data_IF_939956091824
#
_entry.id   IF_939956091824
#
_cell.length_a   1.000
_cell.length_b   1.000
_cell.length_c   1.000
_cell.angle_alpha   90.00
_cell.angle_beta   90.00
_cell.angle_gamma   90.00
#
_symmetry.space_group_name_H-M   'P 1'
#
loop_
_entity.id
_entity.type
_entity.pdbx_description
1 polymer ?
#
# COMPACT_ATOMS: atom_id res chain seq x y z
N UNK A 1 -20.23 -12.25 -21.22
CA UNK A 1 -19.60 -11.20 -21.00
C UNK A 1 -18.75 -12.37 -19.47
N UNK A 2 -17.37 -12.43 -19.85
CA UNK A 2 -16.64 -13.01 -18.21
C UNK A 2 -16.34 -11.51 -17.48
N UNK A 3 -16.84 -11.96 -16.09
CA UNK A 3 -16.81 -10.99 -14.86
C UNK A 3 -15.29 -10.95 -14.82
N UNK A 4 -14.44 -9.59 -14.80
CA UNK A 4 -13.64 -9.60 -13.69
C UNK A 4 -13.27 -10.06 -12.61
N UNK A 5 -12.13 -10.66 -12.07
CA UNK A 5 -11.78 -11.48 -10.96
C UNK A 5 -12.18 -10.33 -9.75
N UNK A 6 -11.96 -10.59 -8.78
CA UNK A 6 -11.78 -9.74 -7.16
C UNK A 6 -9.73 -9.40 -7.44
N UNK A 7 -9.32 -10.59 -7.91
CA UNK A 7 -7.72 -10.46 -7.84
C UNK A 7 -7.35 -9.19 -8.98
N UNK A 8 -7.84 -9.48 -10.10
CA UNK A 8 -8.32 -9.04 -11.47
C UNK A 8 -8.09 -7.18 -10.98
N UNK A 9 -9.28 -7.22 -10.65
CA UNK A 9 -9.79 -5.09 -10.08
C UNK A 9 -9.07 -4.63 -9.04
N UNK A 10 -8.57 -6.09 -8.32
CA UNK A 10 -7.14 -5.02 -7.25
C UNK A 10 -5.76 -4.83 -8.15
N UNK A 11 -5.58 -5.81 -8.97
CA UNK A 11 -4.37 -5.49 -9.67
C UNK A 11 -4.47 -3.92 -10.34
N UNK A 12 -5.68 -3.78 -11.40
CA UNK A 12 -6.03 -3.21 -12.20
C UNK A 12 -6.02 -1.46 -11.22
N UNK A 13 -6.33 -1.78 -10.17
CA UNK A 13 -6.53 -0.05 -9.27
C UNK A 13 -5.11 0.00 -8.61
N UNK A 14 -4.12 -1.10 -8.69
CA UNK A 14 -2.97 -0.91 -8.14
C UNK A 14 -2.11 -0.18 -9.55
N UNK A 15 -2.60 -0.49 -10.42
CA UNK A 15 -1.88 -0.50 -11.90
C UNK A 15 -2.30 1.07 -12.40
N UNK A 16 -3.27 1.51 -12.01
CA UNK A 16 -4.12 2.97 -12.07
C UNK A 16 -3.07 3.38 -11.30
N UNK A 17 -3.63 3.81 -10.13
CA UNK A 17 -2.08 4.31 -8.96
C UNK A 17 -0.80 4.86 -9.97
N UNK A 18 -0.36 3.87 -10.60
CA UNK A 18 1.28 3.87 -11.14
C UNK A 18 1.16 4.64 -12.11
N UNK A 19 0.17 4.14 -13.22
CA UNK A 19 -0.40 5.46 -14.64
C UNK A 19 -0.42 6.81 -13.71
N UNK A 20 -1.12 7.43 -12.86
CA UNK A 20 -1.74 8.14 -12.56
C UNK A 20 -0.33 9.16 -11.56
N UNK A 21 0.23 8.72 -11.04
CA UNK A 21 1.46 9.31 -10.49
C UNK A 21 2.53 8.44 -10.79
N UNK A 22 3.24 9.05 -11.73
CA UNK A 22 4.37 8.45 -12.34
C UNK A 22 5.68 8.32 -11.37
N UNK A 23 5.49 9.00 -10.29
CA UNK A 23 6.85 8.79 -9.27
C UNK A 23 6.47 7.50 -8.19
N UNK A 24 5.47 6.53 -8.60
CA UNK A 24 5.35 5.69 -7.93
C UNK A 24 5.62 4.46 -8.97
N UNK A 25 6.64 3.60 -8.19
CA UNK A 25 7.27 2.43 -8.90
C UNK A 25 6.78 1.51 -8.99
N UNK A 26 6.05 0.81 -7.68
CA UNK A 26 5.73 -0.16 -6.93
C UNK A 26 4.49 0.17 -6.24
N UNK A 27 3.27 -1.23 -6.77
CA UNK A 27 2.09 -1.16 -5.05
C UNK A 27 1.95 -2.28 -5.08
N UNK A 28 1.64 -2.89 -3.57
CA UNK A 28 1.02 -4.42 -3.83
C UNK A 28 0.36 -3.64 -2.39
N UNK A 29 -0.81 -5.09 -2.55
CA UNK A 29 -1.63 -5.00 -1.20
C UNK A 29 -1.79 -6.44 -0.46
N UNK A 30 -1.51 -6.25 0.73
CA UNK A 30 -0.78 -7.03 1.50
C UNK A 30 -1.67 -7.69 2.64
N UNK A 31 -1.78 -8.97 2.81
CA UNK A 31 -2.61 -8.91 4.07
C UNK A 31 -1.91 -8.61 5.67
N UNK A 32 -2.33 -8.15 6.73
CA UNK A 32 -1.88 -7.77 8.10
C UNK A 32 -1.43 -9.07 8.31
N UNK A 33 -1.62 -10.36 7.96
CA UNK A 33 -0.53 -11.43 8.21
C UNK A 33 0.59 -11.57 7.83
N UNK A 34 0.85 -10.66 6.35
CA UNK A 34 1.79 -10.73 6.04
C UNK A 34 2.16 -11.33 4.65
N UNK A 35 0.80 -11.71 4.05
CA UNK A 35 1.02 -12.54 2.76
C UNK A 35 0.15 -11.73 1.56
N UNK A 36 0.80 -11.76 0.36
CA UNK A 36 0.15 -10.87 -0.91
C UNK A 36 -1.09 -11.49 -1.11
N UNK A 37 -1.85 -10.24 -1.43
CA UNK A 37 -3.16 -10.13 -1.92
C UNK A 37 -3.40 -10.15 -3.37
N UNK A 38 -2.49 -8.92 -3.81
CA UNK A 38 -2.45 -8.75 -5.24
C UNK A 38 -1.03 -7.51 -5.15
N UNK A 39 -0.19 -7.78 -6.56
CA UNK A 39 0.90 -6.89 -6.56
C UNK A 39 1.34 -6.13 -8.32
N UNK A 40 1.85 -5.07 -8.12
CA UNK A 40 2.48 -4.99 -9.45
C UNK A 40 3.95 -4.39 -8.98
N UNK A 41 4.63 -5.07 -9.00
CA UNK A 41 6.05 -5.15 -8.62
C UNK A 41 6.78 -5.33 -10.01
N UNK A 42 7.96 -4.71 -9.85
CA UNK A 42 8.96 -4.86 -11.07
C UNK A 42 9.55 -5.88 -10.79
N UNK A 43 10.34 -6.48 -11.71
CA UNK A 43 11.24 -7.89 -11.66
C UNK A 43 12.35 -7.81 -10.88
N UNK A 44 12.64 -8.56 -9.97
CA UNK A 44 13.61 -8.32 -8.90
C UNK A 44 13.46 -7.60 -7.29
N UNK A 45 12.49 -7.57 -7.27
CA UNK A 45 11.61 -7.40 -5.81
C UNK A 45 11.27 -8.82 -5.39
N UNK A 46 11.50 -8.45 -4.25
CA UNK A 46 10.87 -9.91 -3.37
C UNK A 46 9.38 -9.87 -2.52
N UNK A 47 8.33 -10.37 -3.19
CA UNK A 47 7.16 -10.13 -2.94
C UNK A 47 6.98 -10.33 -1.56
N UNK A 48 7.39 -11.77 -1.37
CA UNK A 48 7.31 -12.25 -0.04
C UNK A 48 7.85 -11.36 1.01
N UNK A 49 9.39 -10.58 0.51
CA UNK A 49 9.72 -9.94 1.68
C UNK A 49 8.87 -8.29 1.86
N UNK A 50 8.41 -8.16 1.01
CA UNK A 50 7.97 -7.10 0.89
C UNK A 50 6.71 -7.16 1.99
N UNK A 51 5.59 -7.86 1.37
CA UNK A 51 4.18 -8.28 2.13
C UNK A 51 4.70 -8.33 3.64
N UNK A 52 5.90 -9.39 3.76
CA UNK A 52 6.13 -9.32 5.54
C UNK A 52 6.46 -8.53 6.08
N UNK A 53 7.56 -7.32 5.67
CA UNK A 53 7.91 -6.05 6.14
C UNK A 53 6.79 -4.95 6.48
N UNK A 54 5.63 -5.27 5.01
CA UNK A 54 4.80 -4.30 5.40
C UNK A 54 3.33 -4.38 6.40
N UNK A 55 3.39 -5.88 6.28
CA UNK A 55 2.75 -6.14 7.91
C UNK A 55 2.93 -6.01 9.02
N UNK A 56 4.85 -6.29 9.36
CA UNK A 56 4.96 -5.72 10.60
C UNK A 56 5.17 -4.47 10.72
N UNK A 57 5.71 -3.84 9.81
CA UNK A 57 5.72 -2.00 9.42
C UNK A 57 4.03 -1.55 10.23
N UNK A 58 3.15 -1.63 9.38
CA UNK A 58 1.97 -1.24 10.03
C UNK A 58 1.98 -1.46 11.05
N UNK A 59 2.05 -2.63 11.80
CA UNK A 59 1.32 -3.55 13.12
C UNK A 59 2.12 -2.30 14.07
N UNK A 60 3.67 -2.14 13.84
CA UNK A 60 4.13 -1.51 15.11
C UNK A 60 4.18 0.04 14.92
N UNK A 61 3.72 0.62 13.73
CA UNK A 61 3.20 2.08 12.97
C UNK A 61 2.21 2.47 14.24
N UNK A 62 0.76 1.49 14.32
CA UNK A 62 -0.53 1.08 14.94
C UNK A 62 -0.11 1.19 16.16
N UNK A 63 0.82 0.71 17.01
CA UNK A 63 0.88 0.67 18.20
C UNK A 63 1.64 1.88 18.86
N UNK A 64 2.71 2.71 18.34
CA UNK A 64 3.47 3.63 17.92
C UNK A 64 1.96 4.87 18.02
N UNK A 65 1.42 4.82 17.36
CA UNK A 65 0.04 6.08 17.22
C UNK A 65 -0.49 5.36 18.68
N UNK A 66 -1.31 4.77 19.09
CA UNK A 66 -1.73 4.45 19.83
C UNK A 66 -1.04 4.69 21.74
N UNK A 67 0.07 4.10 21.57
CA UNK A 67 0.92 4.18 22.92
C UNK A 67 1.24 5.90 23.17
N UNK A 68 1.57 6.03 22.11
CA UNK A 68 1.81 7.85 21.65
C UNK A 68 0.46 8.86 22.39
N UNK A 69 -0.57 8.82 21.99
CA UNK A 69 -1.67 8.89 22.03
C UNK A 69 -2.25 10.05 21.06
N UNK A 70 -1.82 9.50 19.77
CA UNK A 70 -1.94 10.20 18.49
C UNK A 70 -2.99 9.59 17.92
N UNK A 71 -4.07 8.68 18.24
CA UNK A 71 -4.91 7.95 17.46
C UNK A 71 -4.44 6.87 16.56
N UNK A 72 -5.63 7.06 16.22
CA UNK A 72 -5.83 6.11 14.49
C UNK A 72 -4.62 6.35 13.93
N UNK A 73 -4.06 5.22 13.37
CA UNK A 73 -2.24 5.57 12.15
C UNK A 73 -3.41 5.75 10.94
N UNK A 74 -2.38 6.98 10.31
CA UNK A 74 -2.84 7.24 9.03
C UNK A 74 -1.61 6.61 8.38
N UNK A 75 -0.46 7.08 7.97
CA UNK A 75 0.35 6.68 7.11
C UNK A 75 1.62 6.30 7.84
N UNK A 76 2.61 5.06 7.79
CA UNK A 76 3.76 5.00 7.84
C UNK A 76 4.57 5.20 6.54
N UNK A 77 5.67 6.19 6.82
CA UNK A 77 6.67 6.02 5.90
C UNK A 77 8.65 5.61 6.32
N UNK A 78 8.80 4.97 5.42
CA UNK A 78 10.21 5.08 5.17
C UNK A 78 10.92 5.83 4.62
N UNK A 79 11.74 6.58 4.52
CA UNK A 79 12.36 8.37 3.74
C UNK A 79 13.94 7.49 3.54
N UNK A 80 14.55 6.57 2.42
CA UNK A 80 15.82 6.18 2.26
C UNK A 80 16.14 7.34 1.10
N UNK A 81 17.68 6.80 0.70
CA UNK A 81 18.60 7.86 0.08
C UNK A 81 17.66 7.86 -1.62
N UNK A 82 17.34 6.73 -1.81
CA UNK A 82 16.64 6.42 -3.19
C UNK A 82 15.12 6.75 -3.56
N UNK A 83 13.98 6.75 -2.46
CA UNK A 83 12.94 6.83 -1.91
C UNK A 83 12.07 6.53 -0.76
N UNK A 84 10.76 6.42 -1.08
CA UNK A 84 10.00 6.29 -0.04
C UNK A 84 9.86 4.51 0.08
N UNK A 85 9.40 4.35 1.29
CA UNK A 85 7.92 3.08 1.43
C UNK A 85 6.95 3.60 1.86
N UNK A 86 5.38 3.89 1.46
CA UNK A 86 4.64 4.35 2.00
C UNK A 86 3.76 3.27 2.31
N UNK A 87 3.21 3.00 3.78
CA UNK A 87 2.01 2.38 3.66
C UNK A 87 0.69 2.44 4.24
N UNK A 88 -0.27 2.15 3.95
CA UNK A 88 -1.86 2.42 4.42
C UNK A 88 -2.78 1.90 4.90
N UNK A 89 -3.34 1.44 6.06
CA UNK A 89 -4.45 0.50 6.16
C UNK A 89 -5.53 0.89 5.28
N UNK A 90 -5.83 -0.35 4.89
CA UNK A 90 -6.94 -1.25 3.55
C UNK A 90 -7.90 -1.71 4.19
N UNK A 91 -9.23 -0.83 4.80
CA UNK A 91 -9.76 -1.44 5.97
C UNK A 91 -9.28 -1.66 7.31
N UNK A 92 -9.34 -3.72 7.60
CA UNK A 92 -8.69 -4.05 8.99
C UNK A 92 -8.08 -5.00 9.05
N UNK A 93 -8.05 -5.33 7.80
CA UNK A 93 -7.43 -6.80 7.44
C UNK A 93 -6.25 -6.78 6.18
N UNK A 94 -6.30 -5.46 5.69
CA UNK A 94 -5.42 -5.50 4.51
C UNK A 94 -4.02 -3.91 4.74
N UNK A 95 -2.80 -3.84 3.88
CA UNK A 95 -2.07 -2.89 3.95
C UNK A 95 -1.85 -2.72 2.40
N UNK A 96 -2.10 -1.48 2.22
CA UNK A 96 -1.38 -0.44 0.45
C UNK A 96 -0.17 0.17 1.20
N UNK A 97 1.03 -1.20 0.49
CA UNK A 97 2.32 -0.53 0.43
C UNK A 97 2.79 0.34 -0.81
N UNK A 98 3.42 0.90 -1.27
CA UNK A 98 3.76 2.12 -2.52
C UNK A 98 5.14 2.27 -2.01
N UNK A 99 5.92 2.07 -3.51
CA UNK A 99 7.64 2.36 -2.80
C UNK A 99 7.42 3.59 -4.18
N UNK A 100 8.28 4.55 -3.63
CA UNK A 100 8.09 6.13 -4.38
C UNK A 100 9.57 6.18 -4.70
N UNK A 101 9.62 7.34 -6.01
CA UNK A 101 11.10 7.78 -6.04
C UNK A 101 11.11 9.05 -5.35
N UNK A 102 12.28 9.31 -4.98
CA UNK A 102 13.05 10.06 -3.68
C UNK A 102 12.70 11.76 -4.36
N UNK A 103 11.78 11.93 -5.00
CA UNK A 103 11.46 13.09 -5.64
C UNK A 103 9.71 13.83 -5.41
N UNK A 104 9.31 12.20 -5.07
CA UNK A 104 8.09 12.36 -5.00
C UNK A 104 7.63 13.33 -3.92
N UNK A 105 6.18 14.14 -4.90
CA UNK A 105 5.48 15.13 -3.01
C UNK A 105 4.72 14.12 -2.33
N UNK A 106 5.22 13.93 -1.33
CA UNK A 106 4.39 13.13 -0.04
C UNK A 106 3.26 13.66 -0.11
N UNK A 107 2.64 14.64 0.15
CA UNK A 107 1.56 15.01 0.64
C UNK A 107 0.71 14.66 -0.61
N UNK A 108 0.66 14.78 -2.24
CA UNK A 108 0.04 14.16 -2.78
C UNK A 108 0.06 12.61 -3.33
N UNK A 109 0.97 12.28 -2.82
CA UNK A 109 1.45 10.61 -2.87
C UNK A 109 0.15 10.46 -1.98
N UNK A 110 -0.33 10.62 -0.41
CA UNK A 110 -0.74 10.53 0.83
C UNK A 110 -2.44 10.86 0.42
N UNK A 111 -2.24 11.72 -0.31
CA UNK A 111 -3.97 11.84 -0.89
C UNK A 111 -4.16 10.73 -1.91
N UNK A 112 -3.69 10.49 -2.54
CA UNK A 112 -3.68 9.12 -4.04
C UNK A 112 -3.80 8.32 -3.51
N UNK A 113 -2.97 7.81 -2.40
CA UNK A 113 -3.18 6.71 -1.18
C UNK A 113 -4.46 6.53 -0.23
N UNK A 114 -4.80 7.55 0.05
CA UNK A 114 -6.36 7.76 0.54
C UNK A 114 -7.09 6.91 -0.42
N UNK A 115 -7.11 7.18 -1.46
CA UNK A 115 -8.65 7.15 -2.38
C UNK A 115 -8.10 5.88 -2.93
N UNK A 116 -6.89 5.21 -3.15
CA UNK A 116 -6.69 4.10 -3.61
C UNK A 116 -7.42 3.29 -2.61
N UNK A 117 -6.66 3.47 -1.18
CA UNK A 117 -7.28 2.60 -0.17
C UNK A 117 -8.38 2.52 -0.08
N UNK A 118 -9.54 3.44 -0.13
CA UNK A 118 -11.13 3.20 -0.13
C UNK A 118 -11.40 2.20 -1.04
N UNK A 119 -10.70 2.44 -2.29
CA UNK A 119 -11.14 2.02 -3.30
C UNK A 119 -11.01 0.13 -2.98
N UNK A 120 -9.33 0.05 -2.72
CA UNK A 120 -9.29 -0.96 -2.44
C UNK A 120 -10.50 -1.88 -1.14
N UNK A 121 -10.45 -1.07 -0.68
CA UNK A 121 -11.41 -1.52 0.86
C UNK A 121 -12.36 -1.89 0.16
N UNK A 122 -13.12 -1.08 -0.91
CA UNK A 122 -14.57 -2.03 -1.87
C UNK A 122 -14.53 -2.94 -1.72
N UNK A 123 -13.22 -3.20 -2.88
CA UNK A 123 -13.16 -4.38 -3.58
C UNK A 123 -12.85 -5.51 -2.53
N UNK A 124 -12.13 -5.54 -1.85
CA UNK A 124 -11.85 -6.39 -0.94
C UNK A 124 -13.08 -7.24 0.04
N UNK A 125 -13.59 -6.29 0.41
CA UNK A 125 -15.21 -6.63 1.23
C UNK A 125 -16.26 -6.50 0.54
N UNK A 126 -16.81 -6.46 -0.78
CA UNK A 126 -17.26 -6.82 -1.64
C UNK A 126 -16.85 -8.52 -1.96
#
# INVERSE_FOLDING_TARGET
>A
MAEISRTERLVRRLQDMQRNTPDVEATAVVSVDGLTIASSLPAGVEEDRVSAMSAAMLSLGERIAGELGRGMLDEVYVKGEKGYVVLRAVGEEAVLTVLARQQTKLGLLFLDMRRASEDLATILGA
#
